data_IF_860674505366
#
_entry.id   IF_860674505366
#
_cell.length_a   1.000
_cell.length_b   1.000
_cell.length_c   1.000
_cell.angle_alpha   90.00
_cell.angle_beta   90.00
_cell.angle_gamma   90.00
#
_symmetry.space_group_name_H-M   'P 1'
#
loop_
_entity.id
_entity.type
_entity.pdbx_description
1 polymer ?
#
# COMPACT_ATOMS: atom_id res chain seq x y z
N UNK A 1 13.61 -55.39 -23.32
CA UNK A 1 12.73 -55.10 -21.82
C UNK A 1 12.45 -53.90 -21.25
N UNK A 2 11.37 -53.54 -21.83
CA UNK A 2 9.76 -53.43 -21.30
C UNK A 2 10.11 -52.19 -20.47
N UNK A 3 9.94 -50.89 -21.27
CA UNK A 3 9.31 -49.98 -20.42
C UNK A 3 9.30 -48.44 -21.00
N UNK A 4 8.43 -48.89 -22.75
CA UNK A 4 8.51 -48.05 -23.52
C UNK A 4 6.98 -47.16 -23.29
N UNK A 5 6.06 -48.03 -22.46
CA UNK A 5 4.57 -48.03 -23.02
C UNK A 5 3.93 -47.29 -21.85
N UNK A 6 4.29 -46.10 -21.31
CA UNK A 6 2.93 -45.34 -20.46
C UNK A 6 3.23 -43.40 -20.37
N UNK A 7 3.15 -43.17 -21.82
CA UNK A 7 3.20 -41.66 -22.07
C UNK A 7 1.81 -41.76 -22.93
N UNK A 8 0.80 -40.63 -22.47
CA UNK A 8 -0.19 -40.71 -23.71
C UNK A 8 -0.13 -39.69 -24.57
N UNK A 9 -0.29 -39.52 -26.05
CA UNK A 9 0.07 -38.96 -26.65
C UNK A 9 -0.09 -37.45 -27.35
N UNK A 10 -0.47 -36.82 -25.93
CA UNK A 10 -1.07 -34.96 -26.14
C UNK A 10 -0.45 -34.31 -25.15
N UNK A 11 0.70 -34.58 -24.30
CA UNK A 11 1.14 -33.88 -22.88
C UNK A 11 2.28 -32.81 -23.96
N UNK A 12 2.32 -31.63 -23.89
CA UNK A 12 3.19 -30.73 -24.30
C UNK A 12 4.07 -30.75 -23.38
N UNK A 13 5.21 -31.43 -23.10
CA UNK A 13 6.31 -30.94 -21.97
C UNK A 13 6.69 -29.76 -21.90
N UNK A 14 6.47 -29.00 -20.86
CA UNK A 14 7.18 -27.92 -21.02
C UNK A 14 8.81 -28.05 -20.53
N UNK A 15 9.64 -27.25 -21.15
CA UNK A 15 11.35 -27.28 -21.13
C UNK A 15 11.77 -27.61 -19.30
N UNK A 16 10.53 -27.56 -18.09
CA UNK A 16 10.94 -27.68 -16.81
C UNK A 16 10.52 -29.20 -16.50
N UNK A 17 9.86 -29.93 -17.32
CA UNK A 17 9.45 -31.58 -17.12
C UNK A 17 10.90 -31.95 -17.73
N UNK A 18 11.35 -31.77 -19.12
CA UNK A 18 12.64 -32.54 -19.62
C UNK A 18 13.99 -31.81 -18.38
N UNK A 19 13.95 -30.78 -17.77
CA UNK A 19 14.80 -29.97 -16.78
C UNK A 19 15.06 -31.69 -15.55
N UNK A 20 13.67 -31.28 -15.40
CA UNK A 20 13.47 -32.14 -13.96
C UNK A 20 14.06 -33.96 -14.17
N UNK A 21 13.68 -34.00 -15.18
CA UNK A 21 13.92 -35.62 -15.86
C UNK A 21 15.80 -35.97 -15.88
N UNK A 22 16.23 -34.67 -16.48
CA UNK A 22 17.67 -34.74 -16.55
C UNK A 22 18.54 -34.99 -15.40
N UNK A 23 17.83 -33.99 -14.47
CA UNK A 23 18.58 -33.74 -12.84
C UNK A 23 18.15 -35.06 -11.96
N UNK A 24 17.32 -36.12 -12.53
CA UNK A 24 17.01 -37.52 -11.95
C UNK A 24 18.08 -38.32 -11.92
N UNK A 25 18.90 -37.87 -13.47
CA UNK A 25 19.76 -39.08 -14.09
C UNK A 25 21.46 -38.58 -13.76
N UNK A 26 21.22 -37.50 -13.17
CA UNK A 26 22.68 -36.96 -12.80
C UNK A 26 23.46 -37.31 -11.48
N UNK A 27 22.55 -37.85 -10.82
CA UNK A 27 22.84 -37.92 -9.31
C UNK A 27 23.87 -36.67 -8.65
N UNK A 28 23.39 -36.02 -8.69
CA UNK A 28 24.25 -33.98 -8.05
C UNK A 28 23.03 -34.39 -7.25
N UNK A 29 23.29 -35.15 -5.69
CA UNK A 29 23.00 -34.15 -4.55
C UNK A 29 23.11 -32.87 -4.35
N UNK A 30 22.28 -32.39 -4.75
CA UNK A 30 22.00 -30.82 -4.33
C UNK A 30 20.97 -30.56 -3.67
N UNK A 31 20.69 -31.16 -2.40
CA UNK A 31 19.54 -30.66 -1.46
C UNK A 31 19.41 -29.19 -1.29
N UNK A 32 19.17 -28.59 -2.64
CA UNK A 32 18.92 -27.15 -2.56
C UNK A 32 17.24 -27.11 -2.06
N UNK A 33 17.08 -26.66 -0.36
CA UNK A 33 16.12 -27.21 0.25
C UNK A 33 14.78 -26.24 -0.53
N UNK A 34 14.10 -26.42 -1.08
CA UNK A 34 12.71 -25.99 -1.79
C UNK A 34 11.50 -26.16 -0.33
N UNK A 35 11.65 -24.86 0.48
CA UNK A 35 10.70 -24.68 1.05
C UNK A 35 9.18 -24.36 1.11
N UNK A 36 8.53 -25.67 1.72
CA UNK A 36 6.98 -25.56 0.61
C UNK A 36 6.27 -23.66 0.40
N UNK A 37 5.49 -24.04 -0.30
CA UNK A 37 5.03 -22.27 -0.42
C UNK A 37 3.90 -22.14 0.33
N UNK A 38 3.88 -22.66 1.39
CA UNK A 38 2.80 -22.97 2.90
C UNK A 38 3.42 -22.24 3.93
N UNK A 39 4.73 -21.35 4.22
CA UNK A 39 4.97 -20.68 5.20
C UNK A 39 4.24 -19.82 5.90
N UNK A 40 3.31 -19.77 6.50
CA UNK A 40 2.57 -18.85 7.41
C UNK A 40 3.93 -17.82 8.01
N UNK A 41 4.11 -16.96 7.67
CA UNK A 41 4.70 -16.09 8.09
C UNK A 41 4.71 -15.64 9.71
N UNK A 42 5.28 -16.72 10.46
CA UNK A 42 5.10 -16.35 11.94
C UNK A 42 6.35 -15.81 11.90
N UNK A 43 5.69 -14.31 12.15
CA UNK A 43 6.98 -13.32 12.42
C UNK A 43 7.90 -13.52 13.98
N UNK A 44 8.96 -12.56 13.88
CA UNK A 44 9.46 -12.57 15.19
C UNK A 44 8.65 -12.27 16.38
N UNK A 45 9.22 -12.78 17.28
CA UNK A 45 8.47 -12.79 19.29
C UNK A 45 7.63 -11.82 19.16
N UNK A 46 6.50 -11.75 19.29
CA UNK A 46 5.46 -10.35 19.74
C UNK A 46 4.98 -10.11 18.61
N UNK A 47 5.12 -10.69 17.19
CA UNK A 47 4.19 -9.80 15.97
C UNK A 47 3.00 -10.79 16.10
N UNK A 48 1.80 -9.31 15.31
CA UNK A 48 0.74 -9.67 15.24
C UNK A 48 0.20 -9.53 14.03
N UNK A 49 -0.63 -10.40 13.75
CA UNK A 49 -1.12 -10.19 12.19
C UNK A 49 -1.17 -8.67 11.80
N UNK A 50 -1.98 -7.62 13.11
CA UNK A 50 -2.03 -6.04 12.59
C UNK A 50 -0.50 -6.00 12.16
N UNK A 51 0.67 -6.41 12.90
CA UNK A 51 2.00 -5.49 12.20
C UNK A 51 2.09 -5.95 11.01
N UNK A 52 1.38 -6.41 10.12
CA UNK A 52 1.74 -6.74 8.35
C UNK A 52 1.50 -5.66 7.83
N UNK A 53 0.27 -4.80 8.31
CA UNK A 53 0.00 -3.19 6.92
C UNK A 53 0.86 -1.99 8.42
N UNK A 54 0.69 -1.13 7.33
CA UNK A 54 0.95 0.17 8.21
C UNK A 54 -0.62 1.40 7.68
N UNK A 55 -1.20 1.89 8.18
CA UNK A 55 -2.05 2.56 7.74
C UNK A 55 -1.77 4.27 8.23
N UNK A 56 -1.34 5.40 7.18
CA UNK A 56 -1.07 6.42 7.68
C UNK A 56 -1.99 7.68 6.91
N UNK A 57 -1.96 9.01 7.32
CA UNK A 57 -2.49 10.10 6.54
C UNK A 57 -1.83 10.80 6.52
N UNK A 58 -1.47 11.64 5.39
CA UNK A 58 -0.77 12.73 4.75
C UNK A 58 -0.84 13.77 4.82
N UNK A 59 -0.23 15.18 4.65
CA UNK A 59 -0.60 16.47 4.01
C UNK A 59 0.71 17.35 3.47
N UNK A 60 0.93 17.42 2.54
CA UNK A 60 1.71 18.08 1.49
C UNK A 60 1.29 19.42 1.39
N UNK A 61 2.41 20.27 1.48
CA UNK A 61 2.36 21.29 1.44
C UNK A 61 3.40 21.83 0.26
N UNK A 62 3.22 22.87 -0.75
CA UNK A 62 4.13 23.65 -1.79
C UNK A 62 3.39 23.69 -2.90
N UNK A 63 4.23 23.69 -4.21
CA UNK A 63 3.79 23.67 -4.92
C UNK A 63 3.60 22.24 -5.85
N UNK A 64 1.84 21.43 -5.20
CA UNK A 64 1.61 20.47 -5.13
C UNK A 64 0.37 20.60 -6.03
N UNK A 65 -0.44 21.54 -6.61
CA UNK A 65 -1.69 21.73 -7.35
C UNK A 65 -1.36 21.75 -8.48
N UNK A 66 -1.67 21.24 -9.83
CA UNK A 66 -1.56 21.29 -11.47
C UNK A 66 -0.37 21.08 -11.92
N UNK A 67 0.00 20.15 -10.81
CA UNK A 67 1.45 19.45 -11.36
C UNK A 67 1.12 17.58 -12.04
N UNK A 68 -0.06 17.48 -11.53
CA UNK A 68 -0.06 15.44 -11.63
C UNK A 68 0.73 15.12 -10.36
N UNK A 69 0.33 15.52 -9.32
CA UNK A 69 0.33 15.16 -7.54
C UNK A 69 0.12 13.76 -7.83
N UNK A 70 -1.50 14.27 -7.63
CA UNK A 70 -2.39 13.11 -7.28
C UNK A 70 -2.43 11.44 -8.28
N UNK A 71 -1.53 11.66 -9.28
CA UNK A 71 -1.56 11.00 -10.65
C UNK A 71 -0.24 10.41 -10.44
N UNK A 72 0.37 11.20 -9.72
CA UNK A 72 2.12 10.48 -9.71
C UNK A 72 1.96 9.28 -8.67
N UNK A 73 1.01 10.36 -7.31
CA UNK A 73 0.96 9.19 -6.06
C UNK A 73 0.09 7.95 -6.43
N UNK A 74 -0.72 8.14 -7.33
CA UNK A 74 -1.96 6.57 -7.47
C UNK A 74 -0.71 5.82 -8.43
N UNK A 75 0.00 6.40 -8.81
CA UNK A 75 0.78 5.39 -9.79
C UNK A 75 2.24 4.80 -9.07
N UNK A 76 2.55 5.31 -8.02
CA UNK A 76 3.56 5.47 -7.05
C UNK A 76 3.17 3.90 -6.18
N UNK A 77 1.85 4.23 -5.63
CA UNK A 77 1.26 3.14 -4.79
C UNK A 77 0.57 2.09 -5.46
N UNK A 78 0.54 2.31 -6.66
CA UNK A 78 0.10 0.65 -7.39
C UNK A 78 1.59 0.48 -7.66
N UNK A 79 2.27 1.03 -7.73
CA UNK A 79 3.81 -0.15 -8.46
C UNK A 79 4.53 -0.66 -6.66
N UNK A 80 4.08 0.08 -5.70
CA UNK A 80 4.21 -0.33 -4.08
C UNK A 80 2.95 -1.40 -3.53
N UNK A 81 2.02 -1.69 -4.34
CA UNK A 81 1.09 -2.38 -3.67
C UNK A 81 0.80 -1.58 -2.72
N UNK A 82 -0.08 -0.34 -2.37
CA UNK A 82 -0.32 0.72 -1.71
C UNK A 82 -1.54 0.47 -2.02
N UNK A 83 -2.77 0.59 -1.13
CA UNK A 83 -3.84 1.37 -1.02
C UNK A 83 -4.28 2.56 -0.83
N UNK A 84 -4.97 3.28 -0.98
CA UNK A 84 -5.87 4.77 0.02
C UNK A 84 -6.30 5.59 -1.32
N UNK A 85 -5.79 6.65 -0.92
CA UNK A 85 -6.55 7.84 -1.70
C UNK A 85 -5.43 9.15 -1.55
N UNK A 86 -5.72 10.07 -2.71
CA UNK A 86 -5.32 11.16 -2.48
C UNK A 86 -6.13 12.66 -2.98
N UNK A 87 -6.48 13.63 -3.12
CA UNK A 87 -6.83 14.84 -2.54
C UNK A 87 -6.25 16.11 -2.61
N UNK A 88 -6.71 17.25 -3.71
CA UNK A 88 -6.42 18.20 -3.21
C UNK A 88 -7.11 19.32 -2.45
N UNK A 89 -7.00 20.03 -1.59
CA UNK A 89 -7.38 20.29 -0.70
C UNK A 89 -7.76 22.18 -1.19
N UNK A 90 -8.89 23.25 -0.71
CA UNK A 90 -8.92 24.19 -1.13
C UNK A 90 -7.74 24.95 -0.43
N UNK A 91 -7.12 24.53 0.36
CA UNK A 91 -5.92 25.17 1.36
C UNK A 91 -4.57 25.31 0.25
N UNK A 92 -4.62 24.64 -0.88
CA UNK A 92 -3.73 25.02 -1.91
C UNK A 92 -2.54 23.27 -1.74
N UNK A 93 -2.75 22.51 -0.51
CA UNK A 93 -2.25 21.16 -0.37
C UNK A 93 -2.95 19.79 -0.89
N UNK A 94 -2.12 18.53 -1.00
CA UNK A 94 -2.20 17.77 -1.16
C UNK A 94 -2.53 16.90 0.11
N UNK A 95 -3.77 16.25 0.16
CA UNK A 95 -4.19 15.18 1.35
C UNK A 95 -4.71 13.72 0.92
N UNK A 96 -4.16 12.59 2.00
CA UNK A 96 -4.56 11.43 1.93
C UNK A 96 -4.24 10.58 2.27
N UNK A 97 -5.12 9.23 2.23
CA UNK A 97 -4.73 8.24 3.47
C UNK A 97 -3.70 7.14 2.30
N UNK A 98 -3.05 6.70 3.09
CA UNK A 98 -2.07 4.86 2.47
C UNK A 98 -1.96 4.09 3.28
N UNK A 99 -2.44 2.37 2.98
CA UNK A 99 -2.29 1.66 3.69
C UNK A 99 -1.25 0.74 2.87
N UNK A 100 -0.69 0.04 3.19
CA UNK A 100 0.14 -0.64 2.57
C UNK A 100 1.05 -1.77 3.38
N UNK A 101 2.27 -2.40 2.73
CA UNK A 101 2.36 -3.28 3.98
C UNK A 101 4.00 -2.84 4.93
N UNK A 102 3.70 -3.03 6.11
CA UNK A 102 4.66 -2.15 7.34
C UNK A 102 6.31 -2.34 6.60
N UNK A 103 6.80 -2.87 5.69
CA UNK A 103 8.28 -2.99 4.97
C UNK A 103 8.22 -1.90 4.19
N UNK A 104 7.21 -1.65 3.67
CA UNK A 104 6.95 -1.12 2.55
C UNK A 104 6.27 0.60 2.66
N UNK A 105 5.70 0.97 3.54
CA UNK A 105 5.39 2.26 4.18
C UNK A 105 6.17 3.19 4.04
N UNK A 106 7.63 3.20 4.90
CA UNK A 106 8.71 4.39 4.36
C UNK A 106 8.96 4.69 3.51
N UNK A 107 9.48 3.74 1.95
CA UNK A 107 9.30 3.74 0.91
C UNK A 107 8.25 4.99 0.32
N UNK A 108 7.19 4.51 0.44
CA UNK A 108 5.80 5.35 0.22
C UNK A 108 5.89 6.94 1.04
N UNK A 109 6.39 6.79 1.85
CA UNK A 109 6.67 8.30 2.95
C UNK A 109 7.91 8.99 2.10
N UNK A 110 8.79 8.62 1.89
CA UNK A 110 10.36 9.15 1.09
C UNK A 110 9.88 9.82 0.00
N UNK A 111 8.79 9.33 -0.64
CA UNK A 111 8.09 9.64 -1.92
C UNK A 111 7.39 10.57 -1.84
N UNK A 112 6.51 10.66 -1.08
CA UNK A 112 6.07 12.07 -1.05
C UNK A 112 6.40 12.78 -0.50
N UNK A 113 7.79 12.50 0.29
CA UNK A 113 8.31 14.27 0.19
C UNK A 113 9.26 14.49 -0.91
N UNK A 114 9.51 13.66 -1.71
CA UNK A 114 10.55 13.97 -3.01
C UNK A 114 9.55 14.63 -3.54
N UNK A 115 8.18 13.87 -4.19
CA UNK A 115 7.19 14.11 -4.48
C UNK A 115 7.67 14.26 -6.27
N UNK A 116 6.57 14.55 -7.48
CA UNK A 116 6.88 13.74 -8.94
C UNK A 116 7.72 15.46 -9.29
N UNK A 117 8.27 15.12 -10.61
CA UNK A 117 9.41 16.12 -11.09
C UNK A 117 9.13 17.36 -11.12
N UNK A 118 7.66 17.77 -11.42
CA UNK A 118 6.98 18.56 -11.66
C UNK A 118 6.64 19.42 -10.70
N UNK A 119 6.87 18.82 -9.19
CA UNK A 119 6.18 19.13 -7.62
C UNK A 119 7.66 20.06 -6.98
N UNK A 120 6.79 20.53 -6.58
CA UNK A 120 8.04 21.10 -5.10
C UNK A 120 7.26 21.06 -3.64
N UNK A 121 7.89 20.10 -3.52
CA UNK A 121 7.54 19.99 -1.96
C UNK A 121 8.24 20.58 -0.61
N UNK A 122 7.26 21.81 -0.09
CA UNK A 122 8.22 22.26 0.97
C UNK A 122 8.12 21.68 2.53
N UNK A 123 7.08 21.26 2.44
CA UNK A 123 6.53 20.16 3.87
C UNK A 123 5.40 19.08 3.52
N UNK A 124 5.89 18.03 4.31
CA UNK A 124 5.03 16.88 4.48
C UNK A 124 4.85 16.70 6.06
N UNK A 125 3.66 16.52 6.52
CA UNK A 125 3.27 15.81 7.52
C UNK A 125 2.49 14.88 7.31
N UNK A 126 2.88 13.39 8.49
CA UNK A 126 2.67 12.29 7.91
C UNK A 126 1.90 11.79 9.97
N UNK A 127 0.98 11.21 9.81
CA UNK A 127 0.35 10.82 11.27
C UNK A 127 0.06 9.16 10.99
N UNK A 128 1.31 8.66 11.29
CA UNK A 128 0.35 6.62 11.35
C UNK A 128 -0.57 6.00 12.23
N UNK A 129 -1.27 5.34 11.80
CA UNK A 129 -2.30 5.02 12.82
C UNK A 129 -2.12 3.75 13.39
N UNK A 130 -2.59 3.35 14.54
CA UNK A 130 -1.93 2.28 15.22
C UNK A 130 -2.42 1.06 15.42
N UNK A 131 -3.59 0.95 14.61
CA UNK A 131 -4.59 -0.35 14.22
C UNK A 131 -4.86 -0.75 12.57
N UNK A 132 -3.39 0.14 11.90
CA UNK A 132 -3.83 0.08 9.92
C UNK A 132 -4.91 0.74 9.81
N UNK A 133 -5.77 0.70 9.92
CA UNK A 133 -7.53 1.09 9.75
C UNK A 133 -7.56 2.49 8.84
N UNK A 134 -7.51 2.37 8.05
CA UNK A 134 -7.48 4.41 6.96
C UNK A 134 -9.11 4.18 7.29
N UNK A 135 -9.80 5.64 6.77
CA UNK A 135 -11.13 6.21 7.16
C UNK A 135 -11.87 5.52 5.64
N UNK A 136 -11.28 5.77 5.14
CA UNK A 136 -11.32 5.65 3.54
C UNK A 136 -10.86 4.03 2.89
N UNK A 137 -11.72 2.78 2.84
CA UNK A 137 -11.21 1.54 2.48
C UNK A 137 -11.63 1.89 0.76
N UNK A 138 -10.34 1.45 -0.28
CA UNK A 138 -10.39 0.96 -1.57
C UNK A 138 -9.69 0.08 -2.27
N UNK A 139 -10.46 -0.54 -3.43
CA UNK A 139 -9.91 -2.01 -3.76
C UNK A 139 -8.77 -1.75 -4.54
N UNK A 140 -8.35 -0.49 -5.21
CA UNK A 140 -7.66 0.36 -5.23
C UNK A 140 -7.15 1.49 -5.29
N UNK A 141 -5.96 2.11 -5.56
CA UNK A 141 -5.76 3.73 -5.09
C UNK A 141 -6.29 4.86 -6.29
N UNK A 142 -7.26 5.53 -5.15
CA UNK A 142 -8.49 6.54 -5.60
C UNK A 142 -7.98 7.84 -5.58
N UNK A 143 -8.22 8.97 -6.54
CA UNK A 143 -8.14 10.12 -6.57
C UNK A 143 -9.55 10.62 -5.98
N UNK A 144 -9.27 11.23 -5.03
CA UNK A 144 -10.98 12.09 -4.77
C UNK A 144 -11.32 13.23 -5.51
N UNK A 145 -12.67 13.41 -5.66
CA UNK A 145 -12.57 14.79 -6.12
C UNK A 145 -12.30 15.89 -5.15
N UNK A 146 -12.05 17.17 -5.39
CA UNK A 146 -11.67 18.05 -4.97
C UNK A 146 -12.98 18.57 -3.90
N UNK A 147 -14.10 18.45 -4.27
CA UNK A 147 -15.32 19.15 -3.62
C UNK A 147 -15.44 17.84 -2.11
N UNK A 148 -15.03 16.83 -2.43
CA UNK A 148 -15.41 15.97 -1.09
C UNK A 148 -14.58 16.39 0.36
N UNK A 149 -15.32 16.09 1.45
CA UNK A 149 -15.37 16.28 2.95
C UNK A 149 -14.08 15.75 3.41
N UNK A 150 -13.34 15.48 3.38
CA UNK A 150 -12.09 14.43 4.00
C UNK A 150 -11.33 15.01 5.08
N UNK A 151 -11.55 16.33 5.75
CA UNK A 151 -10.40 16.45 7.00
C UNK A 151 -10.65 15.70 8.35
N UNK A 152 -10.28 16.02 8.90
CA UNK A 152 -9.90 15.21 10.28
C UNK A 152 -9.83 16.28 11.22
N UNK A 153 -9.67 15.82 12.23
CA UNK A 153 -10.45 16.25 14.15
C UNK A 153 -8.58 16.77 14.55
N UNK A 154 -8.11 15.86 14.23
CA UNK A 154 -6.71 16.26 14.34
C UNK A 154 -5.62 16.89 13.41
N UNK A 155 -4.48 16.78 13.20
CA UNK A 155 -3.38 17.55 12.23
C UNK A 155 -3.01 15.63 11.41
N UNK A 156 -2.35 15.87 10.09
CA UNK A 156 -2.36 16.96 9.46
C UNK A 156 -3.48 17.67 8.70
N UNK A 157 -4.50 16.95 8.43
CA UNK A 157 -5.66 17.73 7.49
C UNK A 157 -6.39 18.19 8.65
N UNK A 158 -6.44 18.99 9.10
CA UNK A 158 -7.71 19.36 10.44
C UNK A 158 -8.77 20.40 9.71
N UNK A 159 -10.02 19.73 9.81
CA UNK A 159 -10.84 21.25 9.81
C UNK A 159 -10.57 22.19 10.35
N UNK A 160 -11.15 23.22 9.71
CA UNK A 160 -10.87 24.37 10.42
C UNK A 160 -11.81 24.97 11.75
N UNK A 161 -13.06 24.54 11.15
CA UNK A 161 -14.53 24.20 12.69
C UNK A 161 -13.64 23.57 13.72
N UNK A 162 -12.44 22.80 13.81
CA UNK A 162 -11.98 21.94 14.68
C UNK A 162 -10.72 23.00 15.62
N UNK A 163 -9.98 23.46 14.54
CA UNK A 163 -9.17 24.49 14.76
C UNK A 163 -9.44 25.71 15.83
N UNK A 164 -10.46 26.56 15.38
CA UNK A 164 -11.13 27.61 16.09
C UNK A 164 -11.98 27.34 17.57
N UNK A 165 -12.16 26.01 17.51
CA UNK A 165 -12.85 25.86 19.16
C UNK A 165 -12.10 25.18 19.95
N UNK A 166 -10.77 26.17 20.31
CA UNK A 166 -10.07 25.79 21.58
C UNK A 166 -10.81 25.61 22.88
N UNK A 167 -11.87 25.67 22.57
CA UNK A 167 -12.86 25.46 24.22
C UNK A 167 -14.69 25.30 23.65
N UNK A 168 -14.65 24.00 23.70
CA UNK A 168 -16.25 23.94 24.00
C UNK A 168 -16.53 22.51 22.94
N UNK A 169 -17.15 21.52 23.82
CA UNK A 169 -17.70 19.95 23.54
C UNK A 169 -19.24 19.96 22.59
N UNK A 170 -18.46 19.70 21.40
CA UNK A 170 -19.45 18.82 20.28
C UNK A 170 -19.45 17.89 20.09
N UNK A 171 -20.16 16.50 20.38
CA UNK A 171 -20.44 15.72 19.99
C UNK A 171 -19.98 15.02 18.60
N UNK A 172 -19.52 14.03 18.35
CA UNK A 172 -19.69 13.52 17.41
C UNK A 172 -20.98 12.86 16.60
N UNK A 173 -21.31 13.20 15.28
CA UNK A 173 -22.41 12.72 14.85
C UNK A 173 -21.94 11.35 14.52
N UNK A 174 -22.99 10.03 15.66
CA UNK A 174 -22.90 8.66 15.29
C UNK A 174 -22.93 8.10 13.92
N UNK A 175 -22.21 7.27 13.40
CA UNK A 175 -22.40 6.56 12.23
C UNK A 175 -23.35 5.53 12.65
N UNK A 176 -24.30 6.25 12.09
CA UNK A 176 -25.71 5.11 11.85
C UNK A 176 -26.09 5.80 10.71
N UNK A 177 -26.60 5.15 9.93
CA UNK A 177 -27.06 5.43 8.31
C UNK A 177 -25.80 5.60 6.73
N UNK A 178 -25.79 4.36 6.15
CA UNK A 178 -26.65 3.71 5.34
C UNK A 178 -25.73 2.67 4.80
#
# INVERSE_FOLDING_TARGET
SLLVLLAPPNMRFSCYALAALLAVMSGLEQAAGLEPLDVAFDGPPGWRMVDRFAGFRYEVMGNVIGVGFRQATSEKATQLGCFGWAQNTERGTVVGEVRCAKSVAPAMKEWLAAGPPKSRVDEVTVKDYENTKIKLHFSHFKILPDERQTCFRDPPHQCAEFAENGGGGGSAPSHDEF
#
